data_IF_162907471131
#
_entry.id   IF_162907471131
#
_cell.length_a   1.000
_cell.length_b   1.000
_cell.length_c   1.000
_cell.angle_alpha   90.00
_cell.angle_beta   90.00
_cell.angle_gamma   90.00
#
_symmetry.space_group_name_H-M   'P 1'
#
loop_
_entity.id
_entity.type
_entity.pdbx_description
1 polymer ?
#
# COMPACT_ATOMS: atom_id res chain seq x y z
N UNK A 1 -64.02 -61.83 -36.86
CA UNK A 1 -63.52 -63.22 -37.01
C UNK A 1 -62.80 -62.57 -37.87
N UNK A 2 -61.29 -62.04 -37.80
CA UNK A 2 -60.93 -61.69 -39.21
C UNK A 2 -59.25 -61.70 -38.81
N UNK A 3 -58.30 -62.50 -39.25
CA UNK A 3 -56.62 -62.73 -38.80
C UNK A 3 -55.50 -61.12 -38.69
N UNK A 4 -54.81 -61.71 -38.35
CA UNK A 4 -53.66 -60.90 -39.03
C UNK A 4 -52.21 -61.41 -38.06
N UNK A 5 -51.24 -61.78 -39.00
CA UNK A 5 -50.09 -62.35 -39.24
C UNK A 5 -49.00 -62.15 -38.02
N UNK A 6 -48.05 -63.21 -37.50
CA UNK A 6 -46.95 -62.76 -36.45
C UNK A 6 -45.60 -62.75 -37.72
N UNK A 7 -44.16 -61.80 -37.07
CA UNK A 7 -43.17 -61.82 -37.38
C UNK A 7 -43.09 -60.35 -38.09
N UNK A 8 -42.43 -59.24 -37.08
CA UNK A 8 -41.39 -58.84 -37.55
C UNK A 8 -40.69 -58.35 -36.37
N UNK A 9 -39.00 -58.63 -37.04
CA UNK A 9 -38.14 -58.16 -36.46
C UNK A 9 -37.40 -57.60 -35.37
N UNK A 10 -36.85 -57.58 -34.46
CA UNK A 10 -36.18 -56.47 -33.50
C UNK A 10 -35.18 -55.58 -34.06
N UNK A 11 -35.02 -54.52 -34.44
CA UNK A 11 -34.27 -53.23 -34.99
C UNK A 11 -33.62 -52.59 -33.75
N UNK A 12 -32.64 -52.32 -33.15
CA UNK A 12 -32.42 -51.53 -31.78
C UNK A 12 -31.72 -50.06 -32.38
N UNK A 13 -32.52 -48.96 -32.38
CA UNK A 13 -31.88 -47.45 -32.78
C UNK A 13 -30.21 -47.25 -32.44
N UNK A 14 -29.72 -46.99 -33.53
CA UNK A 14 -28.23 -46.65 -32.86
C UNK A 14 -27.81 -45.26 -32.53
N UNK A 15 -27.60 -45.45 -31.34
CA UNK A 15 -26.81 -44.24 -30.45
C UNK A 15 -25.43 -43.42 -31.15
N UNK A 16 -26.33 -42.37 -32.07
CA UNK A 16 -25.37 -41.44 -32.96
C UNK A 16 -24.85 -40.59 -32.07
N UNK A 17 -23.33 -40.22 -31.71
CA UNK A 17 -22.55 -39.96 -30.54
C UNK A 17 -23.06 -38.11 -30.98
N UNK A 18 -23.98 -37.42 -30.24
CA UNK A 18 -23.66 -35.86 -30.48
C UNK A 18 -22.67 -35.49 -30.36
N UNK A 19 -22.46 -35.01 -31.34
CA UNK A 19 -20.91 -34.19 -31.40
C UNK A 19 -21.04 -32.71 -30.76
N UNK A 20 -20.80 -32.95 -29.63
CA UNK A 20 -21.07 -31.58 -28.39
C UNK A 20 -19.08 -30.71 -28.86
N UNK A 21 -19.90 -29.73 -29.48
CA UNK A 21 -19.00 -28.70 -29.87
C UNK A 21 -18.30 -28.14 -28.86
N UNK A 22 -17.11 -28.46 -28.95
CA UNK A 22 -15.90 -28.24 -28.15
C UNK A 22 -15.28 -27.41 -28.26
N UNK A 23 -15.28 -26.55 -29.05
CA UNK A 23 -14.60 -24.96 -29.76
C UNK A 23 -15.09 -24.01 -28.70
N UNK A 24 -16.30 -23.63 -28.53
CA UNK A 24 -16.92 -22.86 -27.68
C UNK A 24 -16.54 -22.91 -26.25
N UNK A 25 -16.46 -23.95 -25.88
CA UNK A 25 -15.76 -23.89 -24.42
C UNK A 25 -13.82 -24.00 -24.25
N UNK A 26 -13.68 -24.94 -24.77
CA UNK A 26 -11.94 -24.35 -24.89
C UNK A 26 -11.70 -22.59 -24.95
N UNK A 27 -12.75 -21.98 -26.12
CA UNK A 27 -12.47 -20.29 -25.95
C UNK A 27 -12.60 -20.54 -24.83
N UNK A 28 -13.36 -20.30 -24.05
CA UNK A 28 -14.02 -19.69 -23.08
C UNK A 28 -13.05 -19.73 -22.07
N UNK A 29 -12.59 -21.00 -22.02
CA UNK A 29 -11.87 -21.88 -20.72
C UNK A 29 -10.52 -20.69 -20.78
N UNK A 30 -9.89 -20.44 -22.36
CA UNK A 30 -8.91 -19.89 -22.65
C UNK A 30 -9.09 -18.30 -22.13
N UNK A 31 -9.98 -17.69 -22.47
CA UNK A 31 -10.69 -16.31 -21.97
C UNK A 31 -10.22 -15.98 -20.55
N UNK A 32 -10.64 -17.21 -19.83
CA UNK A 32 -10.62 -16.92 -18.44
C UNK A 32 -9.51 -16.95 -17.55
N UNK A 33 -8.57 -18.31 -17.87
CA UNK A 33 -7.10 -18.32 -17.62
C UNK A 33 -6.21 -17.21 -18.16
N UNK A 34 -6.39 -16.33 -19.38
CA UNK A 34 -5.66 -15.35 -19.38
C UNK A 34 -6.21 -14.16 -19.11
N UNK A 35 -7.35 -13.90 -18.88
CA UNK A 35 -7.63 -12.57 -17.89
C UNK A 35 -7.74 -12.93 -16.24
N UNK A 36 -7.07 -14.34 -15.81
CA UNK A 36 -6.57 -14.35 -14.36
C UNK A 36 -5.20 -14.35 -14.04
N UNK A 37 -4.37 -14.82 -15.38
CA UNK A 37 -2.68 -14.92 -15.29
C UNK A 37 -2.79 -13.13 -15.52
N UNK A 38 -3.64 -12.08 -16.39
CA UNK A 38 -3.41 -10.80 -15.99
C UNK A 38 -3.69 -10.30 -14.69
N UNK A 39 -4.76 -10.70 -14.38
CA UNK A 39 -5.01 -10.07 -13.37
C UNK A 39 -4.47 -10.92 -12.28
N UNK A 40 -3.49 -11.17 -11.93
CA UNK A 40 -2.46 -11.84 -10.92
C UNK A 40 -1.29 -11.06 -11.30
N UNK A 41 -0.53 -11.18 -12.71
CA UNK A 41 0.41 -10.08 -13.07
C UNK A 41 0.18 -8.64 -12.53
N UNK A 42 -0.86 -8.33 -12.64
CA UNK A 42 -1.22 -6.71 -12.26
C UNK A 42 -1.47 -6.95 -10.53
N UNK A 43 -2.01 -7.91 -9.78
CA UNK A 43 -1.10 -7.35 -8.93
C UNK A 43 -0.40 -7.71 -8.29
N UNK A 44 0.53 -8.88 -8.88
CA UNK A 44 2.28 -9.02 -8.20
C UNK A 44 2.97 -7.97 -9.38
N UNK A 45 2.49 -7.24 -10.37
CA UNK A 45 3.44 -6.13 -10.96
C UNK A 45 2.63 -4.83 -9.78
N UNK A 46 1.66 -5.13 -9.53
CA UNK A 46 0.87 -3.90 -8.32
C UNK A 46 1.65 -3.66 -7.04
N UNK A 47 2.56 -4.85 -6.81
CA UNK A 47 3.65 -5.03 -5.71
C UNK A 47 4.71 -5.29 -6.10
N UNK A 48 5.09 -4.08 -7.22
CA UNK A 48 6.03 -3.68 -7.55
C UNK A 48 6.70 -2.81 -6.35
N UNK A 49 7.83 -3.54 -6.31
CA UNK A 49 8.49 -2.85 -4.98
C UNK A 49 8.56 -1.20 -4.95
N UNK A 50 7.74 -0.33 -4.54
CA UNK A 50 8.59 1.05 -4.00
C UNK A 50 9.83 1.14 -3.78
N UNK A 51 10.71 1.16 -4.62
CA UNK A 51 11.99 0.91 -4.45
C UNK A 51 11.54 2.56 -3.64
N UNK A 52 12.41 2.35 -2.56
CA UNK A 52 12.97 3.23 -1.62
C UNK A 52 14.18 3.95 -2.57
N UNK A 53 13.92 4.45 -3.29
CA UNK A 53 14.97 5.23 -4.66
C UNK A 53 15.73 6.48 -3.06
N UNK A 54 16.36 5.69 -2.42
CA UNK A 54 17.55 6.23 -1.62
C UNK A 54 18.16 7.01 -2.35
N UNK A 55 18.19 8.77 -2.19
CA UNK A 55 18.68 9.55 -2.06
C UNK A 55 20.06 9.61 -3.31
N UNK A 56 19.80 9.45 -4.63
CA UNK A 56 20.98 8.81 -5.36
C UNK A 56 22.19 10.07 -4.92
N UNK A 57 23.62 9.66 -4.43
CA UNK A 57 24.41 10.54 -4.11
C UNK A 57 25.25 11.43 -4.93
N UNK A 58 24.91 12.48 -4.79
CA UNK A 58 25.89 13.35 -5.82
C UNK A 58 27.38 13.17 -5.55
N UNK A 59 27.71 12.38 -6.42
CA UNK A 59 29.29 11.95 -6.29
C UNK A 59 30.37 13.24 -6.09
N UNK A 60 29.80 14.51 -6.68
CA UNK A 60 30.84 15.62 -6.86
C UNK A 60 31.34 16.52 -5.49
N UNK A 61 30.15 15.86 -4.61
CA UNK A 61 30.74 16.28 -2.99
C UNK A 61 31.39 15.36 -2.09
N UNK A 62 32.18 15.60 -1.68
CA UNK A 62 33.56 14.76 -0.53
C UNK A 62 31.72 14.26 0.90
N UNK A 63 31.89 12.96 1.05
CA UNK A 63 31.41 12.50 1.90
C UNK A 63 31.11 13.05 3.09
N UNK A 64 30.17 13.83 4.39
CA UNK A 64 30.54 14.65 5.62
C UNK A 64 31.27 13.31 6.30
N UNK A 65 32.24 14.15 7.60
CA UNK A 65 33.17 13.58 8.24
C UNK A 65 32.33 12.28 9.19
N UNK A 66 31.40 12.30 9.35
CA UNK A 66 30.52 11.24 10.13
C UNK A 66 29.99 10.61 9.39
N UNK A 67 29.89 10.38 8.14
CA UNK A 67 29.70 9.31 7.28
C UNK A 67 30.37 8.20 7.42
N UNK A 68 31.90 8.50 7.49
CA UNK A 68 32.61 8.02 7.31
C UNK A 68 33.34 7.05 9.19
N UNK A 69 32.67 7.73 9.94
CA UNK A 69 32.56 7.03 11.50
C UNK A 69 32.16 5.79 11.38
N UNK A 70 32.72 4.51 11.83
CA UNK A 70 32.74 3.29 11.95
C UNK A 70 30.76 2.90 12.26
N UNK A 71 30.20 2.30 11.61
CA UNK A 71 29.08 1.49 11.46
C UNK A 71 27.93 2.40 11.23
N UNK A 72 28.31 3.90 10.49
CA UNK A 72 26.98 4.76 10.96
C UNK A 72 26.65 4.12 8.63
N UNK A 73 27.26 3.29 7.94
CA UNK A 73 26.46 2.71 6.99
C UNK A 73 25.89 1.63 7.33
N UNK A 74 25.97 0.54 8.41
CA UNK A 74 25.92 -0.23 8.68
C UNK A 74 24.31 -0.04 9.67
N UNK A 75 24.16 1.15 9.94
CA UNK A 75 23.15 1.44 11.12
C UNK A 75 21.83 1.98 10.07
N UNK A 76 20.51 1.91 10.87
CA UNK A 76 19.21 2.06 10.63
C UNK A 76 18.64 2.85 11.45
N UNK A 77 18.14 4.20 10.68
CA UNK A 77 17.54 5.36 12.12
C UNK A 77 16.30 5.42 11.56
N UNK A 78 15.91 5.00 12.57
CA UNK A 78 14.20 5.09 12.93
C UNK A 78 13.75 6.53 13.51
N UNK A 79 13.08 7.65 12.68
CA UNK A 79 13.11 9.06 12.60
C UNK A 79 11.67 8.85 12.98
N UNK A 80 10.88 9.28 14.16
CA UNK A 80 9.46 9.08 14.76
C UNK A 80 8.83 10.65 14.80
N UNK A 81 7.67 11.15 13.86
CA UNK A 81 7.62 12.51 14.42
C UNK A 81 5.73 12.41 14.39
N UNK A 82 5.21 13.20 14.79
CA UNK A 82 4.39 13.56 14.72
C UNK A 82 3.38 14.25 13.55
N UNK A 83 2.27 13.70 13.13
CA UNK A 83 1.66 14.73 11.98
C UNK A 83 1.47 15.86 11.93
N UNK A 84 1.17 16.90 13.21
CA UNK A 84 1.18 17.74 13.52
C UNK A 84 2.75 18.88 13.96
N UNK A 85 3.93 18.00 13.65
CA UNK A 85 5.09 18.31 14.06
C UNK A 85 6.39 18.23 12.34
N UNK A 86 5.48 17.24 12.07
CA UNK A 86 6.11 16.70 10.79
C UNK A 86 6.98 18.12 9.73
N UNK A 87 6.01 19.08 9.44
CA UNK A 87 6.46 20.33 8.78
C UNK A 87 7.84 20.96 9.47
N UNK A 88 7.31 21.11 10.94
CA UNK A 88 8.60 21.99 11.83
C UNK A 88 9.54 21.51 11.61
N UNK A 89 9.81 20.13 11.98
CA UNK A 89 10.72 19.01 12.53
C UNK A 89 11.56 18.38 11.40
N UNK A 90 11.00 17.80 10.58
CA UNK A 90 11.59 16.92 9.72
C UNK A 90 12.75 17.80 8.70
N UNK A 91 12.31 18.73 8.25
CA UNK A 91 13.05 19.63 6.99
C UNK A 91 14.60 19.84 7.78
N UNK A 92 14.85 20.14 9.02
CA UNK A 92 15.61 20.15 9.78
C UNK A 92 16.44 18.91 10.13
N UNK A 93 15.92 17.65 9.88
CA UNK A 93 16.75 16.12 10.33
C UNK A 93 16.77 15.79 9.02
N UNK A 94 16.45 16.23 7.72
CA UNK A 94 17.20 15.74 6.41
C UNK A 94 18.11 16.81 6.18
N UNK A 95 18.37 18.00 6.57
CA UNK A 95 19.07 19.25 5.76
C UNK A 95 20.40 18.74 7.28
N UNK A 96 20.53 17.79 8.02
CA UNK A 96 21.31 17.82 9.19
C UNK A 96 22.04 16.49 9.78
N UNK A 97 21.11 15.99 10.44
CA UNK A 97 21.13 13.92 11.29
C UNK A 97 21.33 13.18 9.81
N UNK A 98 19.90 13.33 9.67
CA UNK A 98 20.02 12.54 8.23
C UNK A 98 21.18 12.34 7.27
N UNK A 99 21.79 13.29 7.24
CA UNK A 99 22.70 13.23 5.96
C UNK A 99 24.06 12.46 6.60
N UNK A 100 24.31 12.43 7.90
CA UNK A 100 25.47 11.13 8.55
C UNK A 100 25.18 9.42 8.42
N UNK A 101 23.48 9.73 7.77
CA UNK A 101 22.80 8.39 8.12
C UNK A 101 22.62 7.80 6.81
N UNK A 102 23.13 7.46 5.92
CA UNK A 102 22.43 6.75 4.37
C UNK A 102 20.94 6.18 4.89
N UNK A 103 20.80 5.38 5.63
CA UNK A 103 19.90 4.23 6.08
C UNK A 103 19.01 4.64 6.98
N UNK A 104 17.74 5.38 6.14
CA UNK A 104 16.69 5.70 7.58
C UNK A 104 15.08 5.23 6.98
N UNK A 105 14.25 4.74 8.11
CA UNK A 105 12.62 4.97 7.83
C UNK A 105 12.26 6.15 8.62
N UNK A 106 11.01 6.39 8.17
CA UNK A 106 10.61 7.83 8.97
C UNK A 106 8.70 7.63 8.97
N UNK A 107 8.54 7.63 10.16
CA UNK A 107 7.46 7.26 10.92
C UNK A 107 6.66 8.50 11.47
N UNK A 108 5.29 8.41 11.05
CA UNK A 108 4.38 9.33 11.51
C UNK A 108 3.13 8.53 12.02
N UNK A 109 2.28 9.63 12.42
CA UNK A 109 0.86 9.22 13.19
C UNK A 109 -0.08 8.85 11.75
N UNK A 110 0.26 9.09 10.73
CA UNK A 110 -0.56 8.96 9.15
C UNK A 110 0.60 8.36 8.56
N UNK A 111 0.12 8.02 7.27
CA UNK A 111 1.00 8.09 6.04
C UNK A 111 0.85 9.44 5.22
N UNK A 112 2.29 9.85 4.69
CA UNK A 112 2.00 10.62 3.56
C UNK A 112 3.48 10.65 2.82
N UNK A 113 3.62 11.63 1.51
CA UNK A 113 4.82 11.60 1.03
C UNK A 113 5.01 13.30 1.54
N UNK A 114 6.34 13.36 2.12
CA UNK A 114 6.93 14.62 2.17
C UNK A 114 8.15 15.31 1.71
N UNK A 115 8.51 16.33 0.93
CA UNK A 115 9.71 16.67 -0.03
C UNK A 115 10.19 15.46 -0.23
N UNK A 116 9.71 14.42 -0.70
CA UNK A 116 10.30 13.11 -1.63
C UNK A 116 10.54 11.98 -0.37
N UNK A 117 10.19 12.22 0.63
CA UNK A 117 10.61 11.51 1.78
C UNK A 117 9.11 10.58 1.87
N UNK A 118 9.07 8.97 1.50
CA UNK A 118 8.03 8.57 2.44
C UNK A 118 8.05 8.28 4.00
N UNK A 119 6.70 9.17 4.66
CA UNK A 119 6.51 8.44 5.58
C UNK A 119 5.60 7.10 6.32
N UNK A 120 5.88 6.40 6.89
CA UNK A 120 5.16 5.27 7.42
C UNK A 120 4.02 6.04 8.58
N UNK A 121 3.12 4.90 8.63
CA UNK A 121 2.04 5.18 9.48
C UNK A 121 2.47 4.33 10.90
N UNK A 122 2.75 4.45 11.83
CA UNK A 122 3.16 4.11 13.03
C UNK A 122 1.58 3.44 13.59
N UNK A 123 0.49 3.92 13.33
CA UNK A 123 -0.28 3.72 13.41
C UNK A 123 -1.58 2.44 12.71
N UNK A 124 -0.78 1.91 11.65
CA UNK A 124 -1.78 1.16 11.04
C UNK A 124 -2.23 -0.16 11.41
N UNK A 125 -1.44 -0.61 12.03
CA UNK A 125 -1.68 -1.83 12.58
C UNK A 125 -2.27 -2.03 13.70
N UNK A 126 -3.05 -0.82 14.38
CA UNK A 126 -3.81 -0.37 15.57
C UNK A 126 -4.87 -1.44 14.76
N UNK A 127 -5.93 -2.17 15.96
CA UNK A 127 -7.50 -2.78 15.78
C UNK A 127 -8.18 -1.78 15.32
N UNK A 128 -8.73 -1.89 14.17
CA UNK A 128 -10.10 -1.21 13.24
C UNK A 128 -10.84 -0.33 14.22
N UNK A 129 -11.11 -1.11 15.02
CA UNK A 129 -12.18 -0.90 15.97
C UNK A 129 -11.83 -0.03 16.75
N UNK A 130 -10.36 0.31 17.40
CA UNK A 130 -9.97 0.98 17.97
C UNK A 130 -9.61 2.36 17.26
N UNK A 131 -9.73 2.40 16.02
CA UNK A 131 -8.78 3.30 15.04
C UNK A 131 -10.08 4.01 14.72
N UNK A 132 -11.37 3.45 14.60
CA UNK A 132 -12.99 3.69 14.64
C UNK A 132 -13.70 4.32 15.52
N UNK A 133 -13.39 4.19 17.18
CA UNK A 133 -14.34 4.41 17.96
C UNK A 133 -13.52 5.38 18.95
N UNK A 134 -12.51 4.87 19.15
CA UNK A 134 -11.62 5.63 20.42
C UNK A 134 -11.25 6.88 19.74
N UNK A 135 -11.92 8.00 20.51
CA UNK A 135 -11.91 9.55 20.71
C UNK A 135 -10.55 9.93 20.58
N UNK A 136 -9.52 9.38 21.00
CA UNK A 136 -7.98 9.77 20.66
C UNK A 136 -7.17 9.56 19.47
N UNK A 137 -8.11 8.78 18.48
CA UNK A 137 -8.19 8.90 16.74
C UNK A 137 -9.02 9.70 16.09
N UNK A 138 -9.57 10.81 16.75
CA UNK A 138 -10.12 11.90 16.03
C UNK A 138 -8.75 12.54 15.37
N UNK A 139 -7.73 12.78 15.28
CA UNK A 139 -6.79 13.53 14.59
C UNK A 139 -6.38 12.49 13.24
N UNK A 140 -6.02 11.44 13.60
CA UNK A 140 -5.84 10.09 13.01
C UNK A 140 -6.70 10.21 12.08
N UNK A 141 -7.72 9.97 11.95
CA UNK A 141 -8.92 9.92 11.35
C UNK A 141 -9.18 11.07 10.16
N UNK A 142 -9.15 12.30 10.63
CA UNK A 142 -9.22 13.69 9.97
C UNK A 142 -8.46 13.39 9.04
N UNK A 143 -7.23 13.84 9.55
CA UNK A 143 -5.99 13.28 8.48
C UNK A 143 -5.73 12.14 7.44
N UNK A 144 -6.42 10.84 7.78
CA UNK A 144 -6.53 10.28 6.99
C UNK A 144 -7.83 10.57 5.62
N UNK A 145 -8.42 11.32 6.05
CA UNK A 145 -9.68 11.57 5.13
C UNK A 145 -9.00 12.61 4.22
N UNK A 146 -8.51 14.23 5.02
CA UNK A 146 -8.38 15.46 4.47
C UNK A 146 -6.93 15.59 4.12
N UNK A 147 -6.13 14.93 4.53
CA UNK A 147 -4.23 15.14 4.49
C UNK A 147 -3.99 16.06 5.68
N UNK A 148 -3.10 16.87 4.84
CA UNK A 148 -2.07 17.89 6.21
C UNK A 148 -3.26 19.24 6.23
N UNK A 149 -4.34 19.25 5.17
CA UNK A 149 -5.45 20.32 5.22
C UNK A 149 -6.59 20.21 6.27
N UNK A 150 -6.65 19.01 6.90
CA UNK A 150 -7.57 18.87 7.58
C UNK A 150 -6.71 19.30 9.55
N UNK A 151 -5.44 19.79 9.35
CA UNK A 151 -4.84 20.12 10.34
C UNK A 151 -4.92 22.10 10.65
N UNK A 152 -5.34 22.13 11.96
CA UNK A 152 -5.79 23.63 12.95
C UNK A 152 -4.75 23.91 13.22
N UNK A 153 -4.50 25.58 13.32
CA UNK A 153 -3.08 26.09 13.58
C UNK A 153 -2.62 25.75 14.94
N UNK A 154 -3.79 26.06 15.40
CA UNK A 154 -3.74 25.50 17.19
C UNK A 154 -2.97 24.03 17.58
N UNK A 155 -3.28 22.97 16.73
CA UNK A 155 -2.53 21.53 16.67
C UNK A 155 -1.27 21.67 16.13
N UNK A 156 -0.85 22.43 15.06
CA UNK A 156 0.67 22.22 14.92
C UNK A 156 1.50 22.77 15.76
N UNK A 157 2.87 22.55 16.02
CA UNK A 157 4.03 22.42 16.97
C UNK A 157 4.47 23.85 16.66
N UNK A 158 4.18 24.04 17.98
CA UNK A 158 5.09 25.57 18.17
C UNK A 158 3.89 26.53 17.77
N UNK A 159 2.47 26.29 17.57
CA UNK A 159 1.64 27.38 17.79
C UNK A 159 1.48 28.27 19.15
N UNK A 160 1.62 29.41 18.89
CA UNK A 160 1.30 30.51 20.22
C UNK A 160 -0.14 30.32 20.62
N UNK A 161 -1.29 29.82 20.22
CA UNK A 161 -2.54 29.64 20.79
C UNK A 161 -2.07 28.14 21.93
N UNK A 162 -1.16 27.61 22.02
CA UNK A 162 -1.13 26.07 22.76
C UNK A 162 -0.35 26.92 24.03
N UNK A 163 0.37 27.90 23.67
CA UNK A 163 0.68 28.60 25.23
C UNK A 163 -0.17 29.47 26.01
N UNK A 164 -1.10 30.00 25.02
CA UNK A 164 -2.25 31.32 25.47
C UNK A 164 -3.27 30.39 26.41
N UNK A 165 -3.82 29.42 26.19
CA UNK A 165 -5.07 28.49 26.89
C UNK A 165 -3.98 27.98 28.36
N UNK A 166 -2.80 28.10 28.08
CA UNK A 166 -2.10 27.78 29.55
C UNK A 166 -2.40 28.48 31.14
N UNK A 167 -2.77 29.98 30.66
CA UNK A 167 -2.31 31.08 31.44
C UNK A 167 -3.52 31.51 31.77
N UNK A 168 -4.81 31.06 31.54
CA UNK A 168 -6.50 31.09 31.63
C UNK A 168 -6.79 30.50 32.81
#
# INVERSE_FOLDING_TARGET
MKAFSPYATKSRPIIEPTRINTKHTRSRLALASALTVLYLLWHVAGLGHKSHTFPTFDHSTPPLPCRSLPGANETLVVLRTGSTELASRLPTHLSTSLRCFPNYLIFSDVEETYHAEHIFDALEDVSPNIQETNPDFELHRRLRKGGRAALNSSELAGSPDKYASKTG
#
